data_IF_316175270422
#
_entry.id   IF_316175270422
#
_cell.length_a   1.000
_cell.length_b   1.000
_cell.length_c   1.000
_cell.angle_alpha   90.00
_cell.angle_beta   90.00
_cell.angle_gamma   90.00
#
_symmetry.space_group_name_H-M   'P 1'
#
loop_
_entity.id
_entity.type
_entity.pdbx_description
1 polymer ?
#
# COMPACT_ATOMS: atom_id res chain seq x y z
N UNK A 1 15.12 2.60 -12.56
CA UNK A 1 15.93 1.76 -12.72
C UNK A 1 16.98 2.43 -13.77
N UNK A 2 18.39 2.44 -13.30
CA UNK A 2 19.15 3.07 -14.79
C UNK A 2 19.24 4.47 -14.43
N UNK A 3 18.75 5.38 -13.87
CA UNK A 3 18.34 6.82 -13.67
C UNK A 3 18.67 7.22 -12.39
N UNK A 4 17.71 6.91 -11.42
CA UNK A 4 17.89 7.35 -10.44
C UNK A 4 18.17 6.66 -8.90
N UNK A 5 18.42 5.24 -9.74
CA UNK A 5 18.74 4.25 -8.60
C UNK A 5 20.31 3.97 -8.32
N UNK A 6 20.45 3.01 -7.40
CA UNK A 6 22.05 2.68 -7.21
C UNK A 6 23.30 3.59 -6.68
N UNK A 7 23.99 4.23 -7.12
CA UNK A 7 24.97 5.46 -7.24
C UNK A 7 24.13 6.55 -7.30
N UNK A 8 23.37 6.64 -8.35
CA UNK A 8 22.51 8.07 -8.26
C UNK A 8 21.58 8.49 -7.31
N UNK A 9 21.18 7.19 -6.26
CA UNK A 9 20.24 7.40 -5.52
C UNK A 9 21.38 7.55 -3.83
N UNK A 10 22.28 6.90 -3.97
CA UNK A 10 23.67 6.72 -2.81
C UNK A 10 23.89 8.77 -3.30
N UNK A 11 23.95 9.25 -3.78
CA UNK A 11 24.42 10.93 -4.33
C UNK A 11 23.35 11.57 -3.89
N UNK A 12 22.08 11.12 -4.04
CA UNK A 12 20.70 12.18 -3.67
C UNK A 12 20.82 12.00 -2.52
N UNK A 13 20.50 10.76 -1.80
CA UNK A 13 21.15 10.68 -0.22
C UNK A 13 21.80 11.41 0.16
N UNK A 14 22.85 11.76 0.13
CA UNK A 14 24.61 12.70 0.37
C UNK A 14 23.95 13.69 0.47
N UNK A 15 23.44 13.85 -0.78
CA UNK A 15 23.15 15.66 -1.17
C UNK A 15 21.73 16.01 -0.16
N UNK A 16 21.05 15.41 -0.14
CA UNK A 16 19.65 15.29 1.23
C UNK A 16 20.45 15.39 2.66
N UNK A 17 21.37 14.62 3.08
CA UNK A 17 22.37 14.65 4.42
C UNK A 17 22.71 15.88 4.86
N UNK A 18 23.42 16.47 3.54
CA UNK A 18 23.98 17.51 3.74
C UNK A 18 23.54 18.76 3.99
N UNK A 19 22.38 18.81 3.47
CA UNK A 19 21.11 19.37 4.21
C UNK A 19 20.19 19.66 4.71
N UNK A 20 20.44 20.03 6.00
CA UNK A 20 19.69 20.10 7.21
C UNK A 20 18.04 20.68 7.04
N UNK A 21 17.86 21.67 6.34
CA UNK A 21 16.85 22.59 5.80
C UNK A 21 15.65 20.95 4.94
N UNK A 22 16.27 20.42 4.37
CA UNK A 22 15.65 19.30 3.61
C UNK A 22 14.75 18.52 4.63
N UNK A 23 13.25 18.32 5.54
CA UNK A 23 13.00 17.92 6.61
C UNK A 23 12.38 16.80 5.98
N UNK A 24 12.53 16.37 4.58
CA UNK A 24 11.36 14.67 4.33
C UNK A 24 11.98 14.82 2.73
N UNK A 25 12.49 13.48 2.90
CA UNK A 25 12.53 12.51 1.29
C UNK A 25 11.82 11.45 1.61
N UNK A 26 11.04 12.05 0.24
CA UNK A 26 10.17 10.45 -0.33
C UNK A 26 10.84 10.33 -1.53
N UNK A 27 11.08 8.56 -1.57
CA UNK A 27 11.39 8.09 -2.26
C UNK A 27 10.65 6.77 -2.59
N UNK A 28 9.89 7.44 -3.85
CA UNK A 28 8.86 6.03 -4.76
C UNK A 28 8.92 5.21 -6.00
N UNK A 29 8.94 4.23 -5.84
CA UNK A 29 9.35 3.54 -7.49
C UNK A 29 8.70 4.15 -8.72
N UNK A 30 9.46 3.87 -9.47
CA UNK A 30 9.49 4.49 -10.99
C UNK A 30 7.50 3.39 -11.42
N UNK A 31 6.69 4.50 -11.40
CA UNK A 31 5.54 4.11 -12.16
C UNK A 31 5.79 4.82 -13.83
N UNK A 32 5.24 3.23 -14.48
CA UNK A 32 5.19 3.27 -15.55
C UNK A 32 3.85 2.87 -16.49
N UNK A 33 3.04 3.54 -17.41
CA UNK A 33 1.65 3.11 -18.13
C UNK A 33 2.39 2.44 -19.38
N UNK A 34 1.46 2.02 -19.96
CA UNK A 34 1.29 1.41 -21.56
C UNK A 34 1.03 2.37 -22.12
N UNK A 35 1.00 3.38 -22.03
CA UNK A 35 0.72 5.15 -22.64
C UNK A 35 1.93 5.66 -23.13
N UNK A 36 3.28 5.31 -22.58
CA UNK A 36 4.80 5.68 -22.89
C UNK A 36 5.33 4.32 -23.23
N UNK A 37 6.68 4.52 -23.85
CA UNK A 37 7.31 3.80 -24.72
C UNK A 37 9.20 4.28 -23.72
N UNK A 38 9.31 4.95 -23.29
CA UNK A 38 10.40 5.37 -22.43
C UNK A 38 10.81 4.42 -21.75
N UNK A 39 10.11 3.81 -20.63
CA UNK A 39 10.38 3.36 -19.69
C UNK A 39 9.63 1.79 -20.09
N UNK A 40 10.40 0.67 -19.52
CA UNK A 40 9.82 -1.01 -19.76
C UNK A 40 10.58 -1.11 -18.27
N UNK A 41 10.68 -0.76 -17.60
CA UNK A 41 11.23 -1.51 -16.14
C UNK A 41 11.22 -1.27 -15.05
N UNK A 42 11.16 -1.28 -14.10
CA UNK A 42 10.76 -0.54 -12.57
C UNK A 42 11.84 -1.64 -11.52
N UNK A 43 11.31 -1.43 -10.05
CA UNK A 43 11.29 -2.59 -8.69
C UNK A 43 10.62 -3.64 -8.99
N UNK A 44 9.94 -4.17 -9.58
CA UNK A 44 9.12 -5.15 -9.74
C UNK A 44 9.72 -6.40 -9.11
N UNK A 45 10.81 -6.73 -9.10
CA UNK A 45 11.49 -7.79 -8.83
C UNK A 45 11.81 -7.40 -7.06
N UNK A 46 11.18 -8.24 -5.87
CA UNK A 46 11.46 -8.35 -4.41
C UNK A 46 12.82 -8.09 -4.16
N UNK A 47 13.97 -8.57 -5.16
CA UNK A 47 15.28 -8.14 -4.91
C UNK A 47 15.65 -6.92 -4.91
N UNK A 48 15.08 -6.32 -6.13
CA UNK A 48 15.77 -4.81 -6.87
C UNK A 48 14.69 -4.07 -5.46
N UNK A 49 13.46 -3.96 -5.06
CA UNK A 49 13.09 -3.51 -3.85
C UNK A 49 13.50 -3.11 -2.54
N UNK A 50 14.17 -4.64 -1.84
CA UNK A 50 15.00 -5.42 -1.02
C UNK A 50 16.60 -4.07 -0.79
N UNK A 51 16.96 -4.13 -1.94
CA UNK A 51 17.93 -3.49 -2.51
C UNK A 51 18.32 -2.38 -2.48
N UNK A 52 16.90 -1.29 -2.30
CA UNK A 52 16.41 0.18 -2.41
C UNK A 52 16.19 0.43 -0.69
N UNK A 53 15.61 -0.58 0.20
CA UNK A 53 15.23 -0.63 1.45
C UNK A 53 17.03 -0.81 1.95
N UNK A 54 17.81 -1.63 1.48
CA UNK A 54 19.16 -1.89 2.22
C UNK A 54 19.79 -0.79 2.21
N UNK A 55 19.79 0.22 0.83
CA UNK A 55 20.41 1.05 0.59
C UNK A 55 20.12 2.87 1.10
N UNK A 56 18.87 2.56 1.41
CA UNK A 56 18.20 3.76 2.24
C UNK A 56 18.54 3.60 3.73
N UNK A 57 18.40 2.49 4.72
CA UNK A 57 18.26 2.25 5.79
C UNK A 57 19.51 2.64 6.31
N UNK A 58 20.65 2.69 6.43
CA UNK A 58 21.74 3.57 6.61
C UNK A 58 21.16 4.56 7.21
N UNK A 59 20.97 6.08 5.99
CA UNK A 59 20.38 6.97 6.36
C UNK A 59 19.67 7.05 7.41
N UNK A 60 18.70 6.41 7.38
CA UNK A 60 17.41 6.47 7.98
C UNK A 60 17.93 6.70 9.70
N UNK A 61 18.42 5.63 9.75
CA UNK A 61 19.49 4.87 11.37
C UNK A 61 20.09 6.41 11.97
N UNK A 62 21.28 6.35 11.21
CA UNK A 62 22.01 7.98 10.95
C UNK A 62 20.69 9.29 12.04
N UNK A 63 20.11 9.91 10.59
CA UNK A 63 19.16 10.83 10.95
C UNK A 63 18.42 10.63 12.29
N UNK A 64 17.53 9.40 12.34
CA UNK A 64 17.18 9.03 13.80
C UNK A 64 17.84 9.46 14.92
N UNK A 65 18.64 8.44 14.89
CA UNK A 65 20.08 8.93 16.31
C UNK A 65 20.65 10.13 16.50
N UNK A 66 20.67 11.04 15.53
CA UNK A 66 21.36 12.54 15.58
C UNK A 66 20.28 12.94 15.79
N UNK A 67 18.85 13.08 15.11
CA UNK A 67 17.83 14.32 15.16
C UNK A 67 16.51 13.98 16.14
N UNK A 68 16.44 12.42 16.15
CA UNK A 68 15.25 11.54 16.15
C UNK A 68 13.99 11.47 15.45
N UNK A 69 14.13 12.13 14.35
CA UNK A 69 13.23 11.82 12.76
C UNK A 69 14.41 10.89 11.86
N UNK A 70 13.22 10.15 10.91
CA UNK A 70 13.87 9.42 10.12
C UNK A 70 14.22 10.06 9.03
N UNK A 71 13.27 10.65 8.57
CA UNK A 71 13.86 11.98 7.33
C UNK A 71 13.40 11.40 5.70
N UNK A 72 14.39 10.11 5.88
CA UNK A 72 14.17 9.46 4.29
C UNK A 72 13.02 8.37 4.15
N UNK A 73 12.33 8.40 3.19
CA UNK A 73 10.97 7.77 3.80
C UNK A 73 10.45 6.76 2.70
N UNK A 74 10.38 5.92 2.53
CA UNK A 74 10.14 4.71 1.21
C UNK A 74 8.91 4.85 1.00
N UNK A 75 8.32 4.84 -0.40
CA UNK A 75 6.99 4.16 0.05
C UNK A 75 6.72 3.11 0.24
N UNK A 76 5.88 2.69 0.02
CA UNK A 76 4.66 1.57 0.82
C UNK A 76 5.04 0.38 -0.51
N UNK A 77 4.85 0.45 -1.57
CA UNK A 77 5.01 -0.01 -2.32
C UNK A 77 6.88 -1.21 -2.16
N UNK A 78 7.48 -0.28 -2.09
CA UNK A 78 8.68 -0.90 -1.70
C UNK A 78 8.78 -2.15 -0.49
N UNK A 79 8.21 -1.82 0.19
CA UNK A 79 7.78 -3.26 1.66
C UNK A 79 6.99 -4.15 0.74
N UNK A 80 6.02 -3.84 0.45
CA UNK A 80 4.99 -4.83 -0.60
C UNK A 80 5.64 -5.62 -1.55
N UNK A 81 6.33 -5.16 -2.60
CA UNK A 81 7.27 -5.63 -3.59
C UNK A 81 8.52 -6.28 -3.28
N UNK A 82 9.14 -5.70 -2.17
CA UNK A 82 10.08 -7.04 -1.05
C UNK A 82 9.66 -7.79 -0.39
N UNK A 83 7.99 -8.01 -0.15
CA UNK A 83 7.75 -8.86 1.23
C UNK A 83 7.93 -8.45 2.36
N UNK A 84 7.96 -7.14 3.05
CA UNK A 84 8.82 -6.97 3.89
C UNK A 84 8.11 -6.44 4.75
N UNK A 85 7.96 -6.37 6.17
CA UNK A 85 6.63 -5.87 6.77
C UNK A 85 7.47 -4.14 6.75
N UNK A 86 6.69 -3.75 6.67
CA UNK A 86 6.71 -2.28 6.68
C UNK A 86 7.14 -1.56 8.01
N UNK A 87 8.18 -0.50 8.17
CA UNK A 87 8.44 0.06 9.41
C UNK A 87 7.36 0.28 10.42
N UNK A 88 7.60 0.88 11.82
CA UNK A 88 6.63 0.87 12.66
C UNK A 88 6.78 2.29 13.22
N UNK A 89 5.27 3.28 12.93
CA UNK A 89 4.67 4.39 12.78
C UNK A 89 5.29 5.26 13.56
N UNK A 90 6.46 5.17 14.30
CA UNK A 90 7.35 5.88 15.08
C UNK A 90 8.79 6.30 13.52
N UNK A 91 9.09 5.23 12.87
CA UNK A 91 9.77 5.86 11.81
C UNK A 91 9.02 6.32 10.28
N UNK A 92 7.76 6.91 10.78
CA UNK A 92 6.76 8.00 9.95
C UNK A 92 7.50 9.25 10.27
N UNK A 93 7.95 9.79 11.14
CA UNK A 93 7.74 11.30 11.45
C UNK A 93 6.55 12.04 11.77
N UNK A 94 5.30 11.31 12.00
CA UNK A 94 4.04 11.64 11.89
C UNK A 94 3.51 12.14 10.07
N UNK A 95 4.20 10.95 9.43
CA UNK A 95 3.48 10.87 7.95
C UNK A 95 3.28 12.01 6.92
N UNK A 96 4.38 12.79 6.89
CA UNK A 96 4.65 14.07 6.23
C UNK A 96 4.31 13.94 4.65
N UNK A 97 4.33 12.40 3.81
CA UNK A 97 4.22 12.19 2.85
C UNK A 97 3.23 10.76 2.73
N UNK A 98 2.08 11.00 3.38
CA UNK A 98 1.17 9.96 3.78
C UNK A 98 0.19 9.74 2.08
N UNK A 99 0.02 11.20 1.60
CA UNK A 99 -0.74 11.01 0.39
C UNK A 99 0.04 10.41 -0.62
N UNK A 100 1.27 10.55 -0.49
CA UNK A 100 2.53 9.93 -1.36
C UNK A 100 2.42 8.33 -1.51
N UNK A 101 1.46 7.85 -0.85
CA UNK A 101 1.87 6.23 -0.58
C UNK A 101 2.82 5.85 0.08
N UNK A 102 3.15 6.92 1.53
CA UNK A 102 3.94 6.51 2.28
C UNK A 102 3.44 6.33 3.85
N UNK A 103 3.69 5.09 4.35
CA UNK A 103 3.04 4.59 5.53
C UNK A 103 1.72 4.95 5.71
N UNK A 104 1.10 4.44 4.48
CA UNK A 104 -0.56 3.93 4.27
C UNK A 104 -0.69 2.59 4.77
N UNK A 105 -0.01 1.94 4.60
CA UNK A 105 0.11 0.33 5.05
C UNK A 105 0.52 0.09 6.74
N UNK A 106 1.24 0.97 7.14
CA UNK A 106 1.68 0.70 8.21
C UNK A 106 -0.01 1.49 9.49
N UNK A 107 -0.12 2.23 8.72
CA UNK A 107 -1.87 3.11 9.41
C UNK A 107 -2.33 1.76 9.21
N UNK A 108 -2.72 1.88 7.93
CA UNK A 108 -3.40 0.68 7.96
C UNK A 108 -3.48 -0.86 9.13
N UNK A 109 -2.51 -1.70 9.03
CA UNK A 109 -2.12 -2.84 9.74
C UNK A 109 -2.14 -1.98 11.19
N UNK A 110 -1.82 -0.85 11.66
CA UNK A 110 -1.97 -0.21 12.92
C UNK A 110 -3.76 -0.53 13.43
N UNK A 111 -3.96 0.09 12.51
CA UNK A 111 -5.52 0.74 13.03
C UNK A 111 -6.39 -0.91 12.60
N UNK A 112 -6.20 -1.72 11.49
CA UNK A 112 -6.72 -3.11 11.72
C UNK A 112 -6.36 -3.82 13.01
N UNK A 113 -5.12 -3.48 13.76
CA UNK A 113 -5.23 -4.82 15.23
C UNK A 113 -5.69 -3.49 15.80
N UNK A 114 -5.45 -2.55 16.18
CA UNK A 114 -6.43 -1.89 17.27
C UNK A 114 -7.95 -2.42 17.24
N UNK A 115 -8.53 -2.59 15.87
CA UNK A 115 -9.86 -2.76 15.69
C UNK A 115 -9.96 -4.45 16.04
N UNK A 116 -9.03 -5.63 15.89
CA UNK A 116 -8.98 -6.75 16.11
C UNK A 116 -9.65 -6.87 17.51
N UNK A 117 -8.29 -6.45 18.48
CA UNK A 117 -7.89 -6.79 19.63
C UNK A 117 -9.43 -5.48 20.45
N UNK A 118 -10.18 -5.23 19.70
CA UNK A 118 -11.58 -4.29 20.30
C UNK A 118 -12.74 -5.00 20.66
N UNK A 119 -13.44 -5.88 21.38
CA UNK A 119 -14.32 -6.60 21.16
C UNK A 119 -16.09 -5.80 21.06
N UNK A 120 -15.66 -4.84 21.60
CA UNK A 120 -17.02 -3.85 21.63
C UNK A 120 -17.11 -3.11 20.20
N UNK A 121 -15.75 -3.18 19.58
CA UNK A 121 -15.83 -2.51 18.07
C UNK A 121 -16.17 -3.75 17.26
N UNK A 122 -15.54 -4.78 17.40
CA UNK A 122 -16.55 -6.02 16.80
C UNK A 122 -17.97 -5.88 16.43
N UNK A 123 -18.59 -5.35 17.90
CA UNK A 123 -19.99 -6.46 17.96
C UNK A 123 -21.11 -5.64 17.09
N UNK A 124 -20.65 -4.66 16.39
CA UNK A 124 -21.82 -4.49 15.18
C UNK A 124 -21.17 -5.24 14.03
N UNK A 125 -19.67 -5.94 13.57
CA UNK A 125 -19.42 -6.54 12.63
C UNK A 125 -19.65 -7.54 12.12
N UNK A 126 -19.48 -8.95 13.65
CA UNK A 126 -20.73 -9.83 13.77
C UNK A 126 -22.00 -9.47 13.85
N UNK A 127 -22.78 -8.65 14.04
CA UNK A 127 -24.27 -8.09 13.95
C UNK A 127 -24.17 -8.18 12.23
N UNK A 128 -23.41 -7.36 11.77
CA UNK A 128 -23.51 -6.92 10.08
C UNK A 128 -23.40 -8.22 9.47
N UNK A 129 -22.11 -8.91 9.96
CA UNK A 129 -22.19 -10.71 9.26
C UNK A 129 -23.57 -11.52 8.89
N UNK A 130 -24.25 -11.23 10.40
CA UNK A 130 -25.06 -12.12 10.29
C UNK A 130 -27.08 -11.98 9.66
N UNK A 131 -26.47 -10.49 9.29
CA UNK A 131 -27.65 -9.93 8.65
C UNK A 131 -27.39 -10.44 7.47
N UNK A 132 -26.10 -9.86 6.91
CA UNK A 132 -25.85 -10.50 5.46
C UNK A 132 -26.11 -12.34 5.39
N UNK A 133 -25.81 -12.75 6.14
CA UNK A 133 -26.02 -14.43 6.37
C UNK A 133 -27.53 -14.57 6.34
N UNK A 134 -28.85 -14.30 6.86
CA UNK A 134 -29.76 -14.07 6.39
C UNK A 134 -30.47 -13.81 5.32
N UNK A 135 -29.80 -12.96 5.34
CA UNK A 135 -30.68 -12.78 3.44
C UNK A 135 -29.84 -12.79 2.10
N UNK A 136 -29.11 -13.87 2.53
CA UNK A 136 -27.93 -14.59 1.46
C UNK A 136 -27.32 -13.47 0.74
N UNK A 137 -26.70 -12.54 1.62
CA UNK A 137 -25.93 -11.39 0.86
C UNK A 137 -24.80 -11.88 1.08
N UNK A 138 -23.66 -11.23 0.45
CA UNK A 138 -22.08 -10.84 0.35
C UNK A 138 -21.55 -9.53 0.05
N UNK A 139 -20.60 -8.86 0.82
CA UNK A 139 -19.87 -7.68 0.16
C UNK A 139 -18.80 -8.14 -0.91
N UNK A 140 -18.35 -7.45 -1.33
CA UNK A 140 -16.75 -7.85 -2.36
C UNK A 140 -16.39 -6.32 -2.13
N UNK A 141 -15.21 -6.55 -1.30
CA UNK A 141 -14.15 -5.36 -1.47
C UNK A 141 -12.98 -4.94 -2.30
N UNK A 142 -13.24 -4.01 -3.21
CA UNK A 142 -12.30 -3.91 -4.42
C UNK A 142 -10.92 -3.58 -3.89
N UNK A 143 -9.38 -3.65 -4.34
CA UNK A 143 -8.56 -3.70 -4.10
C UNK A 143 -7.78 -3.52 -5.06
N UNK A 144 -6.57 -2.44 -5.39
CA UNK A 144 -5.32 -2.86 -6.49
C UNK A 144 -4.92 -4.04 -5.74
N UNK A 145 -3.89 -5.01 -7.14
CA UNK A 145 -3.44 -6.16 -6.95
C UNK A 145 -2.05 -5.95 -5.91
N UNK A 146 -1.32 -4.92 -5.92
CA UNK A 146 -0.30 -4.30 -4.47
C UNK A 146 -0.97 -4.15 -3.54
N UNK A 147 -2.20 -3.94 -2.89
CA UNK A 147 -2.73 -4.06 -1.61
C UNK A 147 -3.58 -5.28 -1.28
N UNK A 148 -3.73 -6.08 -2.41
CA UNK A 148 -4.84 -6.68 -1.91
C UNK A 148 -4.83 -8.48 -1.04
N UNK A 149 -3.58 -8.89 -0.96
CA UNK A 149 -3.12 -9.42 0.00
C UNK A 149 -3.19 -9.21 1.58
N UNK A 150 -2.80 -7.70 1.93
CA UNK A 150 -2.81 -6.94 3.49
C UNK A 150 -4.67 -7.05 3.65
N UNK A 151 -5.19 -6.73 2.69
CA UNK A 151 -6.54 -6.49 2.50
C UNK A 151 -7.18 -7.62 2.45
N UNK A 152 -7.03 -8.89 2.28
CA UNK A 152 -7.32 -9.90 2.31
C UNK A 152 -7.27 -10.41 3.74
N UNK A 153 -5.57 -10.73 4.03
CA UNK A 153 -5.30 -10.99 5.88
C UNK A 153 -6.41 -10.06 6.74
N UNK A 154 -6.47 -9.15 6.55
CA UNK A 154 -7.47 -8.29 7.66
C UNK A 154 -8.47 -8.65 7.75
N UNK A 155 -9.27 -9.50 6.38
CA UNK A 155 -10.43 -9.37 6.19
C UNK A 155 -10.86 -10.95 6.46
N UNK A 156 -9.67 -11.71 6.85
CA UNK A 156 -9.22 -12.96 7.02
C UNK A 156 -9.82 -12.70 8.74
N UNK A 157 -9.33 -12.08 9.19
CA UNK A 157 -9.04 -12.24 10.09
C UNK A 157 -10.20 -11.47 11.03
N UNK A 158 -11.33 -10.91 10.26
CA UNK A 158 -12.88 -10.21 10.79
C UNK A 158 -13.54 -11.80 10.94
N UNK A 159 -14.60 -11.47 12.58
CA UNK A 159 -15.91 -12.26 12.26
C UNK A 159 -16.90 -12.15 11.31
N UNK A 160 -16.71 -11.92 9.88
CA UNK A 160 -17.30 -12.13 8.95
C UNK A 160 -18.17 -13.38 8.41
N UNK A 161 -16.99 -14.64 8.65
CA UNK A 161 -18.00 -15.89 7.99
C UNK A 161 -17.97 -16.01 6.60
N UNK A 162 -16.73 -15.57 6.25
CA UNK A 162 -16.63 -15.16 4.54
C UNK A 162 -17.94 -15.00 3.83
N UNK A 163 -17.98 -14.10 4.41
CA UNK A 163 -19.72 -13.06 3.66
C UNK A 163 -18.61 -11.80 2.74
N UNK A 164 -18.07 -12.06 3.21
CA UNK A 164 -16.41 -10.73 2.79
C UNK A 164 -15.55 -10.88 2.03
N UNK A 165 -15.66 -11.06 0.68
CA UNK A 165 -14.26 -11.50 0.00
C UNK A 165 -13.52 -10.12 -0.53
N UNK A 166 -12.41 -10.11 -1.30
CA UNK A 166 -11.56 -9.24 -1.68
C UNK A 166 -11.26 -9.36 -3.15
N UNK A 167 -11.51 -8.05 -4.15
CA UNK A 167 -11.62 -8.99 -5.55
C UNK A 167 -9.94 -7.72 -5.70
N UNK A 168 -8.79 -8.15 -5.98
CA UNK A 168 -8.11 -7.75 -6.66
C UNK A 168 -7.96 -7.33 -7.64
N UNK A 169 -8.08 -6.23 -8.67
CA UNK A 169 -8.35 -5.60 -9.78
C UNK A 169 -7.34 -5.34 -10.39
N UNK A 170 -7.12 -5.60 -11.89
CA UNK A 170 -5.52 -4.96 -12.58
C UNK A 170 -6.13 -4.17 -13.13
N UNK A 171 -4.99 -3.21 -13.34
CA UNK A 171 -5.53 -1.93 -13.95
C UNK A 171 -4.55 -2.22 -15.19
N UNK A 172 -5.96 -2.47 -16.07
CA UNK A 172 -5.74 -2.54 -17.36
C UNK A 172 -5.31 -1.30 -18.32
N UNK A 173 -6.34 -0.13 -17.83
CA UNK A 173 -6.84 1.71 -18.22
C UNK A 173 -5.28 1.54 -18.25
N UNK A 174 -4.23 1.74 -17.53
CA UNK A 174 -2.86 2.36 -17.12
C UNK A 174 -1.83 1.61 -17.44
N UNK A 175 -2.06 0.20 -17.32
CA UNK A 175 -0.73 -1.09 -17.71
C UNK A 175 -0.02 -0.68 -16.92
N UNK A 176 1.24 -1.24 -17.86
CA UNK A 176 2.38 -1.26 -17.04
C UNK A 176 2.73 -1.85 -15.87
N UNK A 177 3.18 -1.43 -14.95
CA UNK A 177 3.45 -1.77 -13.52
C UNK A 177 2.65 -0.81 -12.51
N UNK A 178 1.79 -0.05 -13.07
CA UNK A 178 0.46 0.59 -12.04
C UNK A 178 -0.49 -0.31 -11.86
N UNK A 179 -0.54 -0.78 -10.12
CA UNK A 179 -0.71 -1.70 -9.50
C UNK A 179 -1.83 -1.10 -8.33
N UNK A 180 -1.42 -0.20 -7.90
CA UNK A 180 -1.99 0.87 -6.79
C UNK A 180 -3.28 0.76 -6.80
N UNK A 181 -4.07 0.62 -5.77
CA UNK A 181 -5.76 0.96 -5.50
C UNK A 181 -5.86 2.52 -5.92
N UNK A 182 -5.20 3.46 -5.72
CA UNK A 182 -5.99 4.86 -5.77
C UNK A 182 -5.82 5.23 -7.36
N UNK A 183 -5.16 4.74 -8.13
CA UNK A 183 -5.21 4.45 -9.83
C UNK A 183 -5.89 3.47 -10.33
N UNK A 184 -7.17 2.56 -9.98
CA UNK A 184 -8.29 1.92 -10.43
C UNK A 184 -9.00 2.67 -11.20
N UNK A 185 -9.01 2.23 -12.50
CA UNK A 185 -10.44 3.28 -13.16
C UNK A 185 -11.44 1.97 -13.30
N UNK A 186 -12.46 2.94 -13.64
CA UNK A 186 -13.87 2.73 -12.98
C UNK A 186 -14.32 1.52 -14.22
N UNK A 187 -13.80 1.26 -15.61
CA UNK A 187 -13.39 0.44 -16.25
C UNK A 187 -12.81 -1.02 -16.08
N UNK A 188 -11.73 -1.17 -15.62
CA UNK A 188 -10.96 -1.82 -14.85
C UNK A 188 -11.92 -2.91 -13.70
N UNK A 189 -12.62 -1.85 -12.54
CA UNK A 189 -13.27 -2.61 -11.65
C UNK A 189 -14.42 -3.35 -12.50
N UNK A 190 -15.18 -2.37 -13.39
CA UNK A 190 -16.16 -3.28 -13.75
C UNK A 190 -16.23 -4.50 -14.67
N UNK A 191 -15.41 -4.33 -15.52
CA UNK A 191 -14.38 -5.43 -16.29
C UNK A 191 -14.28 -6.77 -15.69
N UNK A 192 -13.84 -6.83 -14.33
CA UNK A 192 -13.55 -7.75 -13.48
C UNK A 192 -14.09 -8.04 -12.45
N UNK A 193 -15.51 -7.31 -12.32
CA UNK A 193 -16.44 -7.87 -11.41
C UNK A 193 -17.12 -8.89 -11.50
N UNK A 194 -17.76 -9.87 -10.77
CA UNK A 194 -18.65 -11.04 -11.24
C UNK A 194 -19.54 -10.44 -11.90
N UNK A 195 -19.99 -11.12 -13.28
CA UNK A 195 -21.44 -10.57 -13.82
C UNK A 195 -22.57 -10.52 -13.21
N UNK A 196 -23.05 -11.58 -12.51
CA UNK A 196 -24.18 -11.19 -11.08
C UNK A 196 -23.52 -10.82 -9.86
N UNK A 197 -24.05 -9.84 -9.93
CA UNK A 197 -24.17 -8.84 -8.36
C UNK A 197 -25.38 -9.20 -7.74
N UNK A 198 -26.29 -10.01 -7.95
CA UNK A 198 -27.61 -10.25 -7.40
C UNK A 198 -26.89 -10.81 -5.77
N UNK A 199 -27.58 -10.00 -4.97
CA UNK A 199 -27.28 -10.16 -3.13
C UNK A 199 -25.70 -9.85 -3.01
N UNK A 200 -25.17 -8.85 -3.37
CA UNK A 200 -24.04 -8.29 -3.85
C UNK A 200 -23.73 -6.66 -3.48
N UNK A 201 -22.93 -6.73 -2.08
CA UNK A 201 -22.77 -5.23 -1.89
C UNK A 201 -21.44 -4.91 -2.85
N UNK A 202 -20.82 -3.82 -3.07
CA UNK A 202 -19.57 -3.94 -3.56
C UNK A 202 -18.79 -2.68 -3.15
N UNK A 203 -17.57 -3.04 -2.42
CA UNK A 203 -17.42 -1.82 -1.61
C UNK A 203 -15.92 -1.17 -2.38
N UNK A 204 -15.90 -0.09 -2.73
CA UNK A 204 -15.06 0.98 -3.29
C UNK A 204 -14.41 1.92 -2.31
N UNK A 205 -13.03 1.56 -2.52
CA UNK A 205 -12.16 2.86 -1.70
C UNK A 205 -12.46 3.93 -1.87
N UNK A 206 -12.27 4.81 -1.09
CA UNK A 206 -12.57 6.19 -1.40
C UNK A 206 -11.22 7.24 -1.70
N UNK A 207 -10.28 6.49 -2.08
CA UNK A 207 -9.10 6.82 -2.41
C UNK A 207 -8.58 6.70 -4.19
N UNK A 208 -9.98 6.48 -4.48
CA UNK A 208 -10.50 6.08 -6.31
C UNK A 208 -10.51 7.03 -7.00
#
# INVERSE_FOLDING_TARGET
>A
PNENDGEELVRTLDFVEARPLITSLGIVPLGFTRHQDTFTESFNEPARAQAVIDAVRPYQLRNRKATGRTRYQLADEFYLMARTEPPCAEEYDGYPQYYDGIGMVRSFLDEAADLLADEEALGPIRAAAQRLEMAGERVLLVSGCASAHVVCDFVSALPVGGRCEVVAVENDYFGGNVNVTGLLCACDVLAQLPQDLSHTVVWLPDIM
#
